data_IF_349588645251
#
_entry.id   IF_349588645251
#
_cell.length_a   1.000
_cell.length_b   1.000
_cell.length_c   1.000
_cell.angle_alpha   90.00
_cell.angle_beta   90.00
_cell.angle_gamma   90.00
#
_symmetry.space_group_name_H-M   'P 1'
#
loop_
_entity.id
_entity.type
_entity.pdbx_description
1 polymer ?
#
# COMPACT_ATOMS: atom_id res chain seq x y z
N UNK A 1 -0.92 -21.09 25.23
CA UNK A 1 -0.40 -19.99 25.39
C UNK A 1 1.41 -20.12 25.79
N UNK A 2 2.10 -19.66 25.46
CA UNK A 2 2.08 -17.95 24.55
C UNK A 2 3.45 -18.63 23.60
N UNK A 3 3.25 -18.27 22.57
CA UNK A 3 3.98 -18.31 20.87
C UNK A 3 4.65 -16.78 20.91
N UNK A 4 4.00 -15.91 21.45
CA UNK A 4 4.53 -14.16 21.11
C UNK A 4 5.46 -13.31 22.02
N UNK A 5 5.36 -13.87 23.13
CA UNK A 5 5.91 -12.99 24.33
C UNK A 5 7.17 -12.91 23.42
N UNK A 6 8.31 -13.63 23.12
CA UNK A 6 9.66 -13.72 22.81
C UNK A 6 9.77 -12.77 21.53
N UNK A 7 8.63 -12.07 21.02
CA UNK A 7 8.92 -11.47 19.76
C UNK A 7 8.95 -9.75 20.00
N UNK A 8 10.38 -9.22 19.85
CA UNK A 8 10.58 -8.17 20.38
C UNK A 8 10.50 -7.12 19.54
N UNK A 9 9.71 -5.73 19.67
CA UNK A 9 9.23 -4.77 18.84
C UNK A 9 9.76 -3.41 19.03
N UNK A 10 10.49 -3.08 17.85
CA UNK A 10 11.31 -2.09 17.72
C UNK A 10 10.81 -1.01 16.90
N UNK A 11 11.51 0.23 17.15
CA UNK A 11 11.16 1.51 16.21
C UNK A 11 11.80 1.12 14.68
N UNK A 12 12.73 0.56 14.75
CA UNK A 12 13.46 -0.19 13.60
C UNK A 12 12.56 -0.98 12.47
N UNK A 13 11.66 -1.59 13.59
CA UNK A 13 10.83 -2.32 12.49
C UNK A 13 9.48 -1.48 11.62
N UNK A 14 9.92 0.07 11.76
CA UNK A 14 9.34 1.38 10.86
C UNK A 14 10.56 1.67 9.97
N UNK A 15 9.61 1.77 8.65
CA UNK A 15 10.64 2.94 8.16
C UNK A 15 10.76 4.08 8.56
N UNK A 16 11.78 4.82 8.09
CA UNK A 16 12.05 6.38 8.46
C UNK A 16 10.97 7.06 8.70
N UNK A 17 10.73 6.85 7.08
CA UNK A 17 9.15 7.74 6.56
C UNK A 17 8.02 7.48 7.85
N UNK A 18 7.72 6.58 8.54
CA UNK A 18 6.29 5.97 8.92
C UNK A 18 7.11 6.22 10.35
N UNK A 19 8.17 6.01 11.03
CA UNK A 19 8.41 6.32 11.89
C UNK A 19 8.35 8.01 12.49
N UNK A 20 8.48 8.70 11.26
CA UNK A 20 8.47 10.07 11.18
C UNK A 20 6.46 10.45 11.46
N UNK A 21 6.28 9.98 10.46
CA UNK A 21 4.29 10.54 10.51
C UNK A 21 4.18 9.74 12.00
N UNK A 22 4.76 8.94 12.58
CA UNK A 22 4.03 8.68 14.55
C UNK A 22 4.46 9.88 15.31
N UNK A 23 5.39 10.16 14.86
CA UNK A 23 5.71 11.67 16.21
C UNK A 23 5.13 12.92 15.49
N UNK A 24 4.97 13.47 14.01
CA UNK A 24 4.43 14.16 13.63
C UNK A 24 2.73 14.29 13.93
N UNK A 25 2.27 12.48 13.61
CA UNK A 25 0.38 12.64 14.62
C UNK A 25 0.77 13.40 16.06
N UNK A 26 1.63 12.78 16.74
CA UNK A 26 1.54 13.01 18.52
C UNK A 26 1.71 14.43 18.65
N UNK A 27 2.78 15.19 17.62
CA UNK A 27 2.67 16.29 17.89
C UNK A 27 1.47 17.51 17.32
N UNK A 28 1.07 16.96 16.32
CA UNK A 28 -0.51 17.89 16.09
C UNK A 28 -1.87 17.39 16.58
N UNK A 29 -1.63 16.10 17.07
CA UNK A 29 -2.89 15.48 17.88
C UNK A 29 -2.40 17.16 19.53
N UNK A 30 -1.82 17.17 19.74
CA UNK A 30 -1.25 17.68 21.29
C UNK A 30 -1.65 19.63 20.88
N UNK A 31 -0.92 19.61 19.97
CA UNK A 31 -0.64 21.21 19.60
C UNK A 31 -1.73 21.54 18.45
N UNK A 32 -2.45 20.92 18.37
CA UNK A 32 -3.76 21.77 16.88
C UNK A 32 -4.93 21.25 17.73
N UNK A 33 -4.93 20.02 18.16
CA UNK A 33 -6.69 18.96 18.56
C UNK A 33 -6.11 19.49 20.12
N UNK A 34 -5.64 19.87 21.25
CA UNK A 34 -5.43 19.62 22.06
C UNK A 34 -6.41 18.25 23.33
N UNK A 35 -5.61 17.26 22.06
CA UNK A 35 -5.73 15.92 22.88
C UNK A 35 -7.02 15.57 22.66
N UNK A 36 -8.41 15.91 21.95
CA UNK A 36 -9.23 15.89 21.44
C UNK A 36 -9.15 13.88 21.52
N UNK A 37 -10.11 13.54 22.15
CA UNK A 37 -10.58 12.04 21.69
C UNK A 37 -11.47 11.56 20.34
N UNK A 38 -11.97 12.16 19.77
CA UNK A 38 -12.95 11.89 18.99
C UNK A 38 -12.04 12.15 17.80
N UNK A 39 -11.26 13.06 17.27
CA UNK A 39 -9.77 13.41 16.38
C UNK A 39 -9.10 12.24 16.48
N UNK A 40 -8.70 11.80 17.63
CA UNK A 40 -7.56 10.74 17.85
C UNK A 40 -8.44 9.54 17.43
N UNK A 41 -9.53 9.21 17.72
CA UNK A 41 -10.46 7.63 17.29
C UNK A 41 -10.36 7.53 15.66
N UNK A 42 -10.84 8.79 14.98
CA UNK A 42 -11.00 9.14 13.79
C UNK A 42 -9.43 8.98 12.87
N UNK A 43 -8.83 9.57 13.47
CA UNK A 43 -7.35 9.78 12.79
C UNK A 43 -6.69 8.69 13.17
N UNK A 44 -6.31 7.71 14.10
CA UNK A 44 -5.99 6.40 14.47
C UNK A 44 -5.85 5.38 12.91
N UNK A 45 -7.05 5.77 12.70
CA UNK A 45 -7.81 4.23 12.18
C UNK A 45 -6.91 4.38 10.44
N UNK A 46 -6.34 5.17 10.02
CA UNK A 46 -5.34 5.87 8.84
C UNK A 46 -4.32 5.29 8.75
N UNK A 47 -3.52 4.93 10.16
CA UNK A 47 -2.36 4.18 10.29
C UNK A 47 -2.24 2.97 10.03
N UNK A 48 -1.19 2.63 9.85
CA UNK A 48 -0.94 1.01 9.81
C UNK A 48 -1.08 0.21 11.40
N UNK A 49 -0.93 -0.43 11.68
CA UNK A 49 -0.75 -1.02 12.71
C UNK A 49 0.43 -1.22 13.35
N UNK A 50 1.36 -1.22 12.57
CA UNK A 50 2.83 -0.91 12.77
C UNK A 50 2.59 0.27 13.67
N UNK A 51 2.41 1.52 13.17
CA UNK A 51 2.37 2.70 13.16
C UNK A 51 1.56 3.21 14.56
N UNK A 52 0.07 2.42 14.71
CA UNK A 52 -0.67 2.54 15.49
C UNK A 52 0.12 1.90 17.12
N UNK A 53 0.47 1.03 17.34
CA UNK A 53 1.42 0.34 18.14
C UNK A 53 2.92 0.98 18.43
N UNK A 54 3.21 1.94 17.71
CA UNK A 54 4.47 2.63 18.28
C UNK A 54 3.73 4.22 18.52
N UNK A 55 2.51 4.95 17.93
CA UNK A 55 1.92 5.60 18.35
C UNK A 55 1.59 5.32 19.99
N UNK A 56 0.82 4.05 20.08
CA UNK A 56 0.05 3.80 21.75
C UNK A 56 1.39 3.60 22.57
N UNK A 57 2.40 3.27 22.15
CA UNK A 57 4.19 3.03 22.98
C UNK A 57 4.37 4.56 23.46
N UNK A 58 4.29 5.73 21.93
CA UNK A 58 4.65 6.81 22.42
C UNK A 58 3.97 8.09 23.19
N UNK A 59 2.69 7.85 23.07
CA UNK A 59 1.81 8.34 23.75
C UNK A 59 1.50 8.70 25.03
N UNK A 60 2.19 7.77 25.54
CA UNK A 60 2.07 7.50 27.27
C UNK A 60 3.91 8.13 27.91
N UNK A 61 4.34 8.39 26.64
CA UNK A 61 5.77 9.51 26.94
C UNK A 61 5.31 11.05 26.56
N UNK A 62 4.84 10.58 25.67
CA UNK A 62 3.63 12.06 25.09
C UNK A 62 2.92 13.22 25.89
N UNK A 63 2.58 12.00 26.05
CA UNK A 63 0.74 12.72 27.22
C UNK A 63 1.00 12.50 28.19
N UNK A 64 1.27 11.57 29.23
CA UNK A 64 1.71 11.54 30.28
C UNK A 64 2.06 12.21 31.16
N UNK A 65 1.26 12.45 32.62
CA UNK A 65 1.20 14.08 33.12
C UNK A 65 2.17 13.45 34.40
N UNK A 66 3.14 13.50 33.88
CA UNK A 66 4.90 13.26 34.77
C UNK A 66 6.37 14.23 34.28
N UNK A 67 6.96 14.70 34.92
CA UNK A 67 7.99 15.56 35.34
C UNK A 67 8.97 15.28 33.84
N UNK A 68 8.64 13.79 33.08
CA UNK A 68 9.53 13.29 32.19
C UNK A 68 8.55 13.80 30.82
N UNK A 69 7.30 14.22 30.97
CA UNK A 69 6.64 13.95 29.67
C UNK A 69 6.71 15.00 27.95
N UNK A 70 6.71 14.53 27.15
CA UNK A 70 7.11 15.97 26.55
C UNK A 70 5.71 17.20 26.93
N UNK A 71 4.08 16.52 26.98
CA UNK A 71 3.21 17.41 27.57
C UNK A 71 3.37 18.41 28.86
N UNK A 72 3.95 18.06 29.75
CA UNK A 72 4.68 18.91 30.83
C UNK A 72 5.52 19.93 30.46
N UNK A 73 6.28 19.50 29.93
CA UNK A 73 7.67 20.52 28.83
C UNK A 73 7.21 21.74 28.13
N UNK A 74 5.97 21.05 27.34
CA UNK A 74 5.25 21.66 26.62
C UNK A 74 4.28 23.21 26.88
N UNK A 75 3.77 22.57 28.21
CA UNK A 75 3.06 23.15 28.99
C UNK A 75 4.04 24.40 30.08
N UNK A 76 5.06 23.96 30.11
CA UNK A 76 5.93 25.19 30.62
C UNK A 76 6.27 25.83 30.34
N UNK A 77 6.33 25.32 29.11
CA UNK A 77 6.71 26.44 27.78
C UNK A 77 5.87 27.79 27.19
N UNK A 78 4.67 27.03 27.43
CA UNK A 78 3.38 28.15 27.20
C UNK A 78 2.83 28.81 28.58
N UNK A 79 4.41 29.42 29.59
CA UNK A 79 4.18 30.09 30.67
C UNK A 79 2.53 29.73 31.87
N UNK A 80 2.25 28.41 31.47
CA UNK A 80 0.82 28.21 32.27
C UNK A 80 1.32 27.69 33.58
N UNK A 81 2.38 28.38 34.38
CA UNK A 81 2.77 28.83 35.45
C UNK A 81 2.10 29.77 36.36
N UNK A 82 1.99 30.77 35.48
CA UNK A 82 1.61 31.86 36.10
C UNK A 82 0.20 32.40 35.65
N UNK A 83 -0.42 31.25 36.22
CA UNK A 83 -2.09 31.57 36.36
C UNK A 83 -3.06 33.16 35.94
N UNK A 84 -3.43 32.45 34.79
CA UNK A 84 -5.39 33.30 35.21
C UNK A 84 -6.36 32.38 34.69
N UNK A 85 -7.40 32.79 35.50
CA UNK A 85 -8.59 31.88 34.94
C UNK A 85 -8.82 31.06 33.26
N UNK A 86 -8.81 31.55 32.20
CA UNK A 86 -9.12 31.08 31.50
C UNK A 86 -7.99 29.75 30.87
N UNK A 87 -6.35 30.26 31.38
CA UNK A 87 -5.31 28.93 31.47
C UNK A 87 -5.85 27.80 31.83
N UNK A 88 -6.00 27.93 33.46
CA UNK A 88 -6.78 26.71 33.81
C UNK A 88 -8.03 26.20 33.71
N UNK A 89 -8.60 26.58 32.55
CA UNK A 89 -9.38 25.84 32.16
C UNK A 89 -9.30 25.12 31.12
N UNK A 90 -8.28 25.23 29.86
CA UNK A 90 -7.40 24.73 29.19
C UNK A 90 -6.59 24.12 29.44
N UNK A 91 -5.64 23.93 30.74
CA UNK A 91 -5.28 23.07 31.74
C UNK A 91 -6.19 21.79 31.56
N UNK A 92 -7.27 22.18 32.34
CA UNK A 92 -8.62 21.25 33.02
C UNK A 92 -8.49 20.19 31.44
N UNK A 93 -9.11 20.96 30.47
CA UNK A 93 -9.32 20.38 29.50
C UNK A 93 -8.52 19.23 28.76
N UNK A 94 -6.93 19.62 28.68
CA UNK A 94 -5.83 18.78 28.64
C UNK A 94 -5.84 17.82 29.25
N UNK A 95 -5.62 18.04 30.81
CA UNK A 95 -5.37 16.74 31.01
C UNK A 95 -6.36 15.81 31.48
N UNK A 96 -7.55 16.32 31.21
CA UNK A 96 -8.90 15.39 31.21
C UNK A 96 -8.98 14.65 29.78
N UNK A 97 -8.70 15.35 28.15
CA UNK A 97 -8.21 14.93 27.17
C UNK A 97 -7.46 13.76 27.01
N UNK A 98 -6.36 14.19 27.83
CA UNK A 98 -4.84 13.44 28.06
C UNK A 98 -5.15 12.13 28.89
N UNK A 99 -6.48 12.03 30.12
CA UNK A 99 -6.52 11.01 30.58
C UNK A 99 -7.06 10.20 29.64
N UNK A 100 -8.35 10.64 29.01
CA UNK A 100 -9.11 9.40 28.35
C UNK A 100 -8.21 9.15 27.00
N UNK A 101 -7.67 9.75 26.42
CA UNK A 101 -6.55 8.81 25.51
C UNK A 101 -5.60 8.10 25.83
N UNK A 102 -5.67 8.21 27.17
CA UNK A 102 -4.25 7.13 28.00
C UNK A 102 -5.40 6.09 27.92
N UNK A 103 -6.38 6.06 28.80
CA UNK A 103 -7.16 5.20 28.67
C UNK A 103 -7.74 3.98 27.18
N UNK A 104 -8.20 5.06 26.35
CA UNK A 104 -8.81 4.48 25.13
C UNK A 104 -6.67 3.47 25.00
N UNK A 105 -6.10 4.10 24.86
CA UNK A 105 -4.92 3.26 24.38
C UNK A 105 -4.25 1.68 24.95
N UNK A 106 -4.84 2.29 26.53
CA UNK A 106 -4.57 1.04 27.67
C UNK A 106 -5.73 -0.07 27.22
N UNK A 107 -6.57 0.39 26.93
CA UNK A 107 -7.68 -0.82 26.33
C UNK A 107 -7.61 -1.39 25.57
N UNK A 108 -6.57 -0.88 24.35
CA UNK A 108 -6.45 -0.83 22.64
C UNK A 108 -5.34 -1.91 22.42
N UNK A 109 -4.03 -1.34 23.79
CA UNK A 109 -2.54 -1.81 23.27
C UNK A 109 -2.10 -2.92 23.09
N UNK A 110 -2.59 -3.94 23.61
CA UNK A 110 -2.45 -5.40 24.25
C UNK A 110 -2.85 -5.90 22.99
N UNK A 111 -3.98 -5.28 22.17
CA UNK A 111 -4.72 -6.07 21.06
C UNK A 111 -3.75 -5.76 19.97
N UNK A 112 -3.47 -4.36 19.74
CA UNK A 112 -2.69 -4.23 18.85
C UNK A 112 -1.20 -4.63 18.65
N UNK A 113 -0.60 -4.82 20.10
CA UNK A 113 0.82 -5.24 20.22
C UNK A 113 0.73 -6.84 19.79
N UNK A 114 -0.17 -7.57 19.65
CA UNK A 114 -0.60 -9.08 19.37
C UNK A 114 -0.51 -9.15 17.82
N UNK A 115 -1.59 -8.16 17.74
CA UNK A 115 -1.32 -7.63 15.92
C UNK A 115 -0.08 -7.60 15.23
N UNK A 116 0.88 -6.49 15.95
CA UNK A 116 1.93 -5.74 15.38
C UNK A 116 3.05 -7.84 15.57
N UNK A 117 2.81 -8.55 16.69
CA UNK A 117 4.14 -9.38 16.80
C UNK A 117 3.23 -10.73 16.12
N UNK A 118 2.45 -10.98 15.72
CA UNK A 118 1.79 -11.81 14.16
C UNK A 118 2.29 -11.25 13.24
N UNK A 119 2.26 -10.18 12.60
CA UNK A 119 2.84 -9.62 11.64
C UNK A 119 4.50 -9.69 11.71
N UNK A 120 5.06 -9.61 12.70
CA UNK A 120 6.58 -9.75 12.51
C UNK A 120 7.20 -11.12 12.42
N UNK A 121 6.26 -11.62 12.89
CA UNK A 121 6.37 -13.71 12.87
C UNK A 121 6.50 -13.77 11.50
N UNK A 122 5.25 -13.39 11.13
CA UNK A 122 4.69 -14.06 9.59
C UNK A 122 5.95 -13.48 8.63
N UNK A 123 6.28 -12.06 8.66
CA UNK A 123 7.13 -12.00 7.56
C UNK A 123 7.96 -12.44 6.97
N UNK A 124 8.96 -12.97 7.92
CA UNK A 124 10.16 -14.28 8.14
C UNK A 124 9.60 -15.58 7.40
N UNK A 125 8.35 -15.84 7.72
CA UNK A 125 7.95 -17.04 7.28
C UNK A 125 7.37 -17.32 6.18
N UNK A 126 6.89 -16.07 5.33
CA UNK A 126 6.43 -15.75 3.76
C UNK A 126 7.50 -15.33 2.67
N UNK A 127 8.55 -15.17 3.47
CA UNK A 127 10.00 -14.77 2.31
C UNK A 127 11.00 -16.28 1.87
N UNK A 128 10.55 -17.17 2.95
CA UNK A 128 11.58 -18.45 2.37
C UNK A 128 10.69 -19.38 1.90
N UNK A 129 9.19 -19.15 1.67
CA UNK A 129 8.72 -20.16 0.27
C UNK A 129 9.19 -19.33 -0.81
N UNK A 130 9.39 -20.03 -1.45
CA UNK A 130 10.49 -19.66 -3.24
C UNK A 130 9.12 -18.89 -3.19
N UNK A 131 9.62 -17.10 -3.78
CA UNK A 131 9.31 -15.76 -4.70
C UNK A 131 8.50 -16.15 -5.29
N UNK A 132 6.41 -16.17 -4.74
CA UNK A 132 5.59 -16.18 -5.52
C UNK A 132 5.10 -14.98 -5.91
N UNK A 133 5.82 -14.80 -7.55
CA UNK A 133 5.42 -14.14 -8.51
C UNK A 133 4.52 -13.92 -9.53
N UNK A 134 3.41 -13.30 -8.52
CA UNK A 134 1.76 -13.00 -8.63
C UNK A 134 1.67 -11.43 -9.36
N UNK A 135 1.79 -10.68 -10.12
CA UNK A 135 1.82 -9.62 -10.94
C UNK A 135 1.03 -9.71 -12.26
N UNK A 136 -0.53 -8.85 -11.86
CA UNK A 136 -1.00 -8.87 -13.55
C UNK A 136 -0.68 -7.24 -13.89
N UNK A 137 -0.24 -7.31 -15.36
CA UNK A 137 0.49 -6.50 -15.64
C UNK A 137 -0.72 -5.45 -16.38
N UNK A 138 -0.57 -4.47 -16.13
CA UNK A 138 -1.44 -3.48 -16.55
C UNK A 138 -0.13 -2.74 -17.68
N UNK A 139 -0.61 -2.74 -18.62
CA UNK A 139 0.36 -2.09 -19.56
C UNK A 139 0.58 -1.05 -19.78
N UNK A 140 1.91 -0.61 -19.75
CA UNK A 140 2.34 1.02 -20.25
C UNK A 140 2.23 0.83 -21.32
N UNK A 141 1.98 1.21 -22.35
CA UNK A 141 1.96 1.68 -23.85
C UNK A 141 3.19 2.56 -24.14
N UNK A 142 4.47 1.84 -24.88
CA UNK A 142 5.89 2.90 -25.33
C UNK A 142 4.58 3.75 -26.67
N UNK A 143 4.55 4.95 -25.96
CA UNK A 143 4.10 6.32 -26.60
C UNK A 143 5.10 6.53 -27.60
N UNK A 144 4.77 6.84 -28.55
CA UNK A 144 6.02 8.14 -29.31
C UNK A 144 5.58 9.49 -28.95
N UNK A 145 6.57 9.83 -28.00
CA UNK A 145 6.54 11.60 -27.72
C UNK A 145 7.35 11.75 -29.11
N UNK A 146 6.34 12.61 -29.88
CA UNK A 146 7.25 13.77 -30.80
C UNK A 146 7.57 14.83 -29.92
N UNK A 147 9.19 15.04 -30.37
CA UNK A 147 10.13 15.96 -29.36
C UNK A 147 9.00 17.69 -29.60
N UNK A 148 8.72 18.08 -30.17
CA UNK A 148 8.22 19.15 -30.79
C UNK A 148 7.07 19.31 -29.88
N UNK A 149 5.90 18.72 -29.72
CA UNK A 149 5.43 18.85 -28.58
C UNK A 149 5.33 18.70 -27.22
N UNK A 150 6.76 18.71 -26.60
CA UNK A 150 6.80 18.32 -25.39
C UNK A 150 7.95 18.93 -24.76
N UNK A 151 8.50 20.38 -24.77
CA UNK A 151 9.83 20.76 -24.34
C UNK A 151 10.37 20.39 -23.17
N UNK A 152 9.84 20.36 -22.20
CA UNK A 152 10.17 20.46 -20.41
C UNK A 152 10.57 18.95 -20.81
N UNK A 153 10.24 18.08 -21.79
CA UNK A 153 10.86 16.29 -21.22
C UNK A 153 12.29 15.81 -21.87
N UNK A 154 12.55 17.13 -22.95
CA UNK A 154 13.85 17.40 -23.95
C UNK A 154 14.56 17.65 -22.72
N UNK A 155 14.62 18.53 -21.77
CA UNK A 155 16.04 19.07 -20.78
C UNK A 155 16.12 18.19 -19.86
N UNK A 156 15.17 16.96 -19.45
CA UNK A 156 15.41 16.22 -18.16
C UNK A 156 16.09 14.75 -19.41
N UNK A 157 16.16 14.96 -20.21
CA UNK A 157 16.98 13.96 -20.76
C UNK A 157 18.04 14.29 -21.37
N UNK A 158 18.39 15.59 -21.94
CA UNK A 158 19.80 16.05 -21.96
C UNK A 158 20.48 16.07 -20.54
N UNK A 159 19.80 15.95 -19.74
CA UNK A 159 20.85 15.81 -18.58
C UNK A 159 21.25 14.61 -18.17
N UNK A 160 20.36 13.44 -18.75
CA UNK A 160 21.07 12.07 -18.57
C UNK A 160 21.59 12.51 -19.68
N UNK A 161 21.97 12.06 -20.52
CA UNK A 161 22.60 11.91 -21.79
C UNK A 161 23.76 12.94 -22.09
N UNK A 162 24.09 14.34 -20.90
CA UNK A 162 25.65 14.99 -21.32
C UNK A 162 26.54 13.69 -20.59
N UNK A 163 26.16 12.66 -20.22
CA UNK A 163 27.71 11.43 -20.18
C UNK A 163 27.52 10.35 -20.86
N UNK A 164 27.12 10.80 -22.36
CA UNK A 164 27.91 9.87 -23.47
C UNK A 164 28.39 10.92 -24.75
N UNK A 165 29.28 11.36 -24.69
CA UNK A 165 29.69 12.34 -26.33
C UNK A 165 29.22 12.07 -27.71
N UNK A 166 28.38 11.31 -27.51
CA UNK A 166 27.84 10.76 -29.29
C UNK A 166 26.48 11.74 -29.43
N UNK A 167 26.60 12.35 -30.99
CA UNK A 167 26.14 13.72 -31.62
C UNK A 167 24.23 13.13 -31.25
N UNK A 168 23.21 13.68 -30.85
CA UNK A 168 22.00 13.76 -30.63
C UNK A 168 21.07 13.57 -31.84
N UNK A 169 20.87 12.82 -32.93
CA UNK A 169 20.14 12.49 -33.47
C UNK A 169 18.81 11.93 -33.01
N UNK A 170 17.62 12.43 -32.46
CA UNK A 170 16.73 11.24 -32.32
C UNK A 170 15.21 12.06 -32.32
N UNK A 171 14.78 11.99 -33.53
CA UNK A 171 13.05 12.84 -34.24
C UNK A 171 12.48 12.02 -32.92
N UNK A 172 12.56 10.87 -32.28
CA UNK A 172 11.12 10.21 -31.84
C UNK A 172 11.62 9.25 -30.67
N UNK A 173 10.98 9.88 -29.75
CA UNK A 173 11.61 8.72 -28.15
C UNK A 173 10.46 7.72 -28.25
N UNK A 174 10.54 6.71 -27.15
CA UNK A 174 9.81 5.52 -27.17
C UNK A 174 9.56 6.00 -25.59
N UNK A 175 8.58 6.59 -25.21
CA UNK A 175 8.33 7.09 -23.70
C UNK A 175 6.65 6.08 -23.39
N UNK A 176 7.51 5.46 -21.99
CA UNK A 176 5.73 4.67 -21.33
C UNK A 176 5.19 5.99 -20.93
N UNK A 177 4.13 6.63 -21.94
CA UNK A 177 3.45 6.74 -21.15
C UNK A 177 2.25 6.50 -20.46
N UNK A 178 1.58 6.28 -19.46
CA UNK A 178 0.51 5.75 -18.81
C UNK A 178 -0.85 6.18 -19.89
N UNK A 179 -1.08 5.08 -19.95
CA UNK A 179 -2.58 5.51 -21.11
C UNK A 179 -3.87 5.82 -20.12
N UNK A 180 -4.29 6.74 -20.89
CA UNK A 180 -5.79 6.77 -20.33
C UNK A 180 -6.62 5.48 -19.40
N UNK A 181 -6.12 4.58 -20.19
CA UNK A 181 -6.84 3.40 -19.41
C UNK A 181 -6.31 2.92 -18.31
N UNK A 182 -4.79 3.39 -18.01
CA UNK A 182 -4.11 3.31 -16.46
C UNK A 182 -4.70 3.98 -15.71
N UNK A 183 -4.93 5.31 -16.03
CA UNK A 183 -4.97 6.02 -15.63
C UNK A 183 -6.96 6.15 -14.97
N UNK A 184 -7.29 5.36 -15.78
CA UNK A 184 -8.92 5.29 -15.51
C UNK A 184 -8.86 4.13 -14.56
N UNK A 185 -8.20 3.05 -14.85
CA UNK A 185 -8.32 1.57 -14.78
C UNK A 185 -7.89 2.06 -12.87
N UNK A 186 -6.40 2.58 -12.40
CA UNK A 186 -6.36 3.25 -11.47
C UNK A 186 -7.09 4.12 -10.52
N UNK A 187 -7.83 5.14 -11.25
CA UNK A 187 -8.54 5.95 -10.60
C UNK A 187 -9.70 4.85 -10.00
N UNK A 188 -10.02 3.82 -10.83
CA UNK A 188 -11.30 3.06 -10.71
C UNK A 188 -10.70 1.63 -9.22
N UNK A 189 -9.78 1.27 -9.49
CA UNK A 189 -9.24 0.55 -8.16
C UNK A 189 -9.23 1.15 -6.89
N UNK A 190 -8.69 2.41 -7.07
CA UNK A 190 -8.62 3.53 -5.74
C UNK A 190 -9.89 3.35 -5.23
N UNK A 191 -10.61 4.12 -6.47
CA UNK A 191 -12.26 4.29 -5.74
C UNK A 191 -12.86 3.14 -4.78
N UNK A 192 -12.71 2.14 -5.54
CA UNK A 192 -13.17 0.78 -4.85
C UNK A 192 -12.65 -0.15 -3.65
N UNK A 193 -11.00 0.65 -3.41
CA UNK A 193 -10.56 0.21 -1.76
C UNK A 193 -10.38 1.29 -0.94
N UNK A 194 -10.74 2.19 -1.36
CA UNK A 194 -10.62 3.51 -0.27
C UNK A 194 -11.74 3.22 0.66
N UNK A 195 -12.65 2.33 0.72
CA UNK A 195 -13.35 2.45 1.80
C UNK A 195 -13.11 1.07 2.83
N UNK A 196 -11.58 0.09 1.81
CA UNK A 196 -11.61 -1.00 2.76
C UNK A 196 -10.42 -1.01 3.10
N UNK A 197 -9.40 0.18 2.65
CA UNK A 197 -7.88 0.03 2.71
C UNK A 197 -8.10 1.56 3.06
N UNK A 198 -6.54 2.07 3.56
CA UNK A 198 -6.11 3.49 4.07
C UNK A 198 -5.31 3.26 2.31
N UNK A 199 -5.57 4.98 2.07
CA UNK A 199 -4.55 5.38 1.04
C UNK A 199 -3.44 4.88 0.81
N UNK A 200 -2.63 4.47 1.93
CA UNK A 200 -0.87 3.88 1.63
C UNK A 200 -1.14 2.44 1.24
N UNK A 201 -2.24 2.16 1.82
CA UNK A 201 -2.51 0.43 2.08
C UNK A 201 -2.72 0.22 0.44
N UNK A 202 -3.83 0.89 -0.40
CA UNK A 202 -4.52 0.73 -1.80
C UNK A 202 -2.70 1.15 -2.61
N UNK A 203 -2.19 2.10 -2.29
CA UNK A 203 -0.95 2.59 -3.08
C UNK A 203 -0.26 1.30 -3.26
N UNK A 204 0.40 1.20 -1.73
CA UNK A 204 1.32 -0.22 -2.18
C UNK A 204 0.70 -1.18 -2.99
N UNK A 205 -0.39 -1.43 -2.82
CA UNK A 205 -1.38 -2.78 -3.03
C UNK A 205 -1.53 -2.79 -4.94
N UNK A 206 -1.68 -1.87 -5.28
CA UNK A 206 -1.86 -1.43 -6.82
C UNK A 206 -0.21 -1.00 -7.69
N UNK A 207 0.58 -0.75 -6.96
CA UNK A 207 2.03 -0.39 -7.35
C UNK A 207 2.40 -1.94 -7.22
N UNK A 208 2.39 -2.91 -6.35
CA UNK A 208 2.90 -4.16 -6.31
C UNK A 208 2.27 -5.43 -7.34
N UNK A 209 0.95 -5.13 -7.16
CA UNK A 209 -0.19 -6.18 -7.94
C UNK A 209 -0.08 -5.61 -9.68
N UNK A 210 -0.43 -4.76 -9.92
CA UNK A 210 -0.80 -3.94 -11.28
C UNK A 210 0.49 -3.30 -11.69
N UNK A 211 1.22 -2.74 -11.19
CA UNK A 211 1.59 -1.26 -11.87
C UNK A 211 3.01 -1.44 -12.66
N UNK A 212 3.82 -1.36 -13.52
CA UNK A 212 5.15 -1.77 -13.57
C UNK A 212 5.90 -0.69 -13.42
N UNK A 213 6.07 -0.77 -11.92
CA UNK A 213 7.19 0.58 -11.48
C UNK A 213 8.60 -0.52 -10.88
N UNK A 214 9.62 0.74 -11.18
CA UNK A 214 11.16 0.02 -11.05
C UNK A 214 11.31 -1.65 -10.60
N UNK A 215 10.16 -2.24 -9.33
CA UNK A 215 10.44 -3.23 -9.35
C UNK A 215 9.63 -4.41 -10.11
N UNK A 216 10.78 -4.97 -10.82
CA UNK A 216 10.61 -6.37 -11.51
C UNK A 216 9.24 -7.41 -10.75
N UNK A 217 10.06 -7.61 -9.72
CA UNK A 217 9.55 -9.01 -8.61
C UNK A 217 8.33 -7.89 -7.97
N UNK A 218 7.56 -8.84 -7.76
CA UNK A 218 6.27 -8.36 -6.29
C UNK A 218 6.66 -8.78 -5.43
N UNK A 219 6.59 -8.42 -4.17
CA UNK A 219 6.63 -8.83 -2.90
C UNK A 219 5.67 -9.17 -2.01
N UNK A 220 5.20 -9.78 -1.32
CA UNK A 220 4.80 -10.48 -0.47
C UNK A 220 3.96 -9.03 0.74
N UNK A 221 2.46 -8.51 0.24
CA UNK A 221 2.33 -7.19 1.55
C UNK A 221 1.67 -8.19 2.34
N UNK A 222 1.18 -7.29 3.40
CA UNK A 222 0.86 -7.57 4.81
C UNK A 222 -0.61 -6.72 4.97
N UNK A 223 -1.63 -6.57 4.13
CA UNK A 223 -2.23 -5.62 4.45
C UNK A 223 -3.55 -6.47 4.71
N UNK A 224 -4.53 -5.69 6.09
CA UNK A 224 -4.97 -6.36 6.49
C UNK A 224 -7.24 -5.71 5.92
N UNK A 225 -7.89 -6.62 6.15
CA UNK A 225 -9.36 -5.92 6.08
C UNK A 225 -10.07 -6.83 7.10
N UNK A 226 -10.73 -6.00 7.29
CA UNK A 226 -11.78 -6.50 8.43
C UNK A 226 -13.47 -7.87 7.78
N UNK A 227 -13.53 -7.30 6.48
CA UNK A 227 -14.75 -7.92 5.70
C UNK A 227 -14.00 -8.66 4.44
N UNK A 228 -13.87 -9.99 4.67
CA UNK A 228 -13.95 -10.74 3.52
C UNK A 228 -14.31 -10.93 2.50
N UNK A 229 -15.86 -10.72 2.43
CA UNK A 229 -17.05 -10.68 1.89
C UNK A 229 -16.48 -9.38 1.10
N UNK A 230 -16.59 -7.99 1.16
CA UNK A 230 -16.68 -6.79 0.97
C UNK A 230 -14.93 -6.80 0.33
N UNK A 231 -14.04 -7.56 0.25
CA UNK A 231 -12.72 -7.91 0.10
C UNK A 231 -12.95 -8.72 -1.38
N UNK A 232 -13.51 -9.57 -1.24
CA UNK A 232 -13.79 -10.42 -2.22
C UNK A 232 -14.57 -10.06 -3.50
N UNK A 233 -15.34 -9.16 -3.15
CA UNK A 233 -16.08 -8.06 -4.11
C UNK A 233 -15.28 -7.09 -4.90
N UNK A 234 -14.94 -6.54 -4.10
CA UNK A 234 -14.29 -5.46 -4.22
C UNK A 234 -12.95 -5.85 -5.57
N UNK A 235 -12.74 -7.05 -5.24
CA UNK A 235 -11.48 -7.86 -6.26
C UNK A 235 -11.99 -8.26 -7.54
N UNK A 236 -13.45 -8.55 -7.69
CA UNK A 236 -14.05 -9.57 -8.11
C UNK A 236 -14.77 -8.07 -9.44
N UNK A 237 -15.00 -7.14 -8.50
CA UNK A 237 -14.77 -6.14 -9.63
C UNK A 237 -13.80 -5.06 -10.50
N UNK A 238 -12.75 -5.55 -9.76
CA UNK A 238 -11.25 -5.48 -10.06
C UNK A 238 -11.45 -6.26 -11.39
N UNK A 239 -11.66 -7.47 -11.07
CA UNK A 239 -11.21 -8.57 -12.31
C UNK A 239 -12.13 -8.45 -13.55
N UNK A 240 -13.23 -7.80 -13.56
CA UNK A 240 -14.59 -7.28 -14.39
C UNK A 240 -14.05 -6.26 -14.77
N UNK A 241 -13.44 -4.90 -14.27
CA UNK A 241 -13.22 -3.91 -14.85
C UNK A 241 -11.97 -4.00 -15.59
N UNK A 242 -10.88 -4.78 -15.32
CA UNK A 242 -9.76 -5.20 -16.35
C UNK A 242 -10.73 -6.05 -17.76
N UNK A 243 -11.35 -7.12 -17.29
CA UNK A 243 -12.41 -7.83 -18.70
C UNK A 243 -13.08 -7.35 -19.39
N UNK A 244 -13.44 -6.14 -18.93
CA UNK A 244 -15.10 -5.72 -19.46
C UNK A 244 -14.30 -4.78 -20.72
N UNK A 245 -13.27 -4.00 -20.60
CA UNK A 245 -12.49 -3.41 -21.58
C UNK A 245 -12.01 -4.49 -22.35
N UNK A 246 -12.03 -5.63 -22.77
CA UNK A 246 -11.53 -6.64 -23.16
C UNK A 246 -12.13 -6.98 -24.25
N UNK A 247 -13.55 -6.56 -24.07
CA UNK A 247 -14.85 -6.68 -25.48
C UNK A 247 -14.60 -5.57 -26.51
N UNK A 248 -14.72 -4.18 -25.76
CA UNK A 248 -15.03 -2.91 -26.84
C UNK A 248 -13.45 -2.59 -27.33
N UNK A 249 -13.48 -3.08 -28.39
CA UNK A 249 -12.72 -2.29 -29.51
C UNK A 249 -11.37 -1.67 -29.38
N UNK A 250 -10.86 -1.46 -28.20
CA UNK A 250 -9.65 -0.45 -28.26
C UNK A 250 -8.24 -1.30 -28.21
N UNK A 251 -8.62 -2.90 -26.82
CA UNK A 251 -7.17 -4.04 -27.00
C UNK A 251 -6.87 -4.45 -28.71
N UNK A 252 -8.06 -4.99 -29.34
CA UNK A 252 -7.37 -5.13 -30.71
C UNK A 252 -7.43 -3.96 -32.01
N UNK A 253 -7.60 -2.91 -31.64
CA UNK A 253 -7.17 -1.67 -32.59
C UNK A 253 -5.34 -1.29 -32.24
N UNK A 254 -5.85 -1.39 -30.53
CA UNK A 254 -3.78 -1.39 -30.53
C UNK A 254 -2.67 -2.19 -30.63
N UNK A 255 -3.57 -3.56 -30.20
CA UNK A 255 -2.31 -5.17 -30.14
C UNK A 255 -2.37 -4.98 -32.51
N UNK A 256 -3.15 -4.37 -32.99
CA UNK A 256 -2.95 -4.54 -34.36
C UNK A 256 -2.40 -3.58 -34.95
N UNK A 257 -2.30 -2.57 -34.13
CA UNK A 257 -1.36 -1.15 -34.71
C UNK A 257 -0.09 -1.46 -34.48
N UNK A 258 0.09 -1.94 -33.42
CA UNK A 258 1.49 -2.36 -32.31
C UNK A 258 2.30 -3.31 -33.29
N UNK A 259 1.44 -4.39 -34.02
CA UNK A 259 1.66 -5.11 -35.11
C UNK A 259 1.93 -5.12 -36.22
N UNK A 260 1.51 -3.81 -36.47
CA UNK A 260 2.06 -3.02 -38.16
C UNK A 260 3.21 -2.24 -37.75
N UNK A 261 3.34 -1.34 -36.84
CA UNK A 261 4.22 -0.85 -36.65
C UNK A 261 5.60 -1.59 -36.61
N UNK A 262 5.35 -2.72 -35.37
CA UNK A 262 6.87 -3.50 -35.37
C UNK A 262 7.38 -4.57 -36.93
N UNK A 263 6.05 -4.71 -37.90
CA UNK A 263 6.99 -5.24 -39.01
C UNK A 263 7.11 -4.47 -40.27
N UNK A 264 7.43 -2.79 -39.50
CA UNK A 264 8.23 -1.88 -40.21
C UNK A 264 9.61 -1.56 -39.86
N UNK A 265 9.76 -2.32 -38.27
CA UNK A 265 10.72 -1.79 -37.81
C UNK A 265 12.18 -3.02 -37.70
N UNK A 266 12.94 -3.05 -38.85
CA UNK A 266 13.72 -4.15 -39.14
C UNK A 266 14.60 -5.10 -38.35
N UNK A 267 14.67 -6.65 -38.55
CA UNK A 267 15.13 -7.45 -37.95
C UNK A 267 16.43 -7.98 -36.90
N UNK A 268 17.10 -6.44 -36.58
CA UNK A 268 18.11 -6.43 -35.55
C UNK A 268 17.46 -6.75 -34.03
N UNK A 269 16.38 -5.47 -33.61
CA UNK A 269 15.82 -5.99 -32.52
C UNK A 269 15.05 -6.52 -31.97
N UNK A 270 14.85 -7.86 -32.50
CA UNK A 270 13.92 -8.59 -32.11
C UNK A 270 14.29 -9.72 -31.09
N UNK A 271 15.29 -9.73 -30.21
CA UNK A 271 15.89 -10.30 -28.91
C UNK A 271 15.36 -10.06 -27.65
N UNK A 272 15.26 -8.86 -27.56
CA UNK A 272 14.83 -8.29 -26.45
C UNK A 272 13.32 -7.67 -26.12
N UNK A 273 12.30 -7.43 -27.13
CA UNK A 273 11.08 -7.26 -27.00
C UNK A 273 10.13 -8.55 -26.40
N UNK A 274 9.71 -8.03 -25.09
CA UNK A 274 8.67 -8.79 -24.64
C UNK A 274 7.09 -8.98 -25.56
N UNK A 275 6.98 -10.42 -26.22
CA UNK A 275 5.90 -10.59 -26.78
C UNK A 275 5.07 -10.09 -26.11
N UNK A 276 3.50 -9.22 -26.43
CA UNK A 276 2.54 -8.64 -25.82
C UNK A 276 1.78 -10.57 -25.42
N UNK A 277 1.94 -10.79 -24.36
CA UNK A 277 1.23 -11.86 -23.84
C UNK A 277 -0.50 -11.57 -24.16
N UNK A 278 -1.17 -12.02 -24.85
CA UNK A 278 -2.69 -11.96 -24.80
C UNK A 278 -3.31 -12.95 -23.77
N UNK A 279 -2.59 -12.77 -22.86
CA UNK A 279 -3.01 -14.28 -21.30
C UNK A 279 -4.63 -13.36 -21.23
N UNK A 280 -5.70 -14.32 -21.13
CA UNK A 280 -6.71 -13.94 -20.50
C UNK A 280 -6.44 -13.95 -18.69
N UNK A 281 -6.84 -12.58 -18.24
CA UNK A 281 -6.43 -12.35 -17.20
C UNK A 281 -7.75 -13.43 -16.27
N UNK A 282 -7.67 -14.60 -15.38
CA UNK A 282 -8.59 -14.95 -14.74
C UNK A 282 -8.70 -14.91 -13.62
N UNK A 283 -9.67 -15.20 -13.11
CA UNK A 283 -10.04 -15.40 -11.30
C UNK A 283 -9.26 -15.58 -10.75
N UNK A 284 -8.49 -17.08 -11.22
CA UNK A 284 -6.99 -17.77 -10.35
C UNK A 284 -6.15 -16.77 -10.56
N UNK A 285 -5.52 -15.41 -11.59
CA UNK A 285 -4.84 -14.73 -11.62
C UNK A 285 -4.93 -13.25 -10.02
N UNK A 286 -5.80 -13.33 -10.36
CA UNK A 286 -6.81 -12.44 -8.89
C UNK A 286 -6.51 -12.65 -7.90
N UNK A 287 -6.81 -14.19 -7.68
CA UNK A 287 -6.95 -14.80 -6.19
C UNK A 287 -5.26 -14.74 -5.82
N UNK A 288 -4.24 -14.94 -6.94
CA UNK A 288 -2.84 -14.93 -6.86
C UNK A 288 -2.42 -13.78 -6.44
N UNK A 289 -2.97 -12.84 -6.87
CA UNK A 289 -2.42 -11.27 -6.43
C UNK A 289 -3.20 -11.27 -4.80
N UNK A 290 -4.24 -11.64 -4.69
CA UNK A 290 -4.90 -11.64 -3.30
C UNK A 290 -3.83 -12.54 -2.23
N UNK A 291 -3.78 -13.94 -2.70
CA UNK A 291 -2.80 -14.60 -1.80
C UNK A 291 -1.06 -13.95 -1.93
N UNK A 292 -0.32 -12.82 -2.57
CA UNK A 292 0.45 -12.14 -2.11
C UNK A 292 0.30 -11.26 -1.12
N UNK A 293 -0.72 -10.61 -1.05
CA UNK A 293 -1.10 -9.18 -0.51
C UNK A 293 -1.86 -9.73 0.50
N UNK A 294 -2.36 -10.70 1.08
CA UNK A 294 -3.29 -10.56 2.23
C UNK A 294 -2.73 -12.45 2.97
N UNK A 295 -2.04 -12.04 4.16
CA UNK A 295 -1.70 -13.13 5.25
C UNK A 295 -2.57 -14.30 5.66
N UNK A 296 -4.17 -13.69 5.95
CA UNK A 296 -5.48 -14.07 6.16
C UNK A 296 -5.13 -15.40 5.17
N UNK A 297 -5.26 -15.02 3.48
CA UNK A 297 -5.43 -16.27 2.24
C UNK A 297 -4.30 -17.30 2.57
N UNK A 298 -3.07 -17.18 2.96
CA UNK A 298 -2.19 -17.96 3.02
C UNK A 298 -2.08 -18.99 4.42
N UNK A 299 -2.55 -18.29 5.18
CA UNK A 299 -2.87 -18.66 6.14
C UNK A 299 -4.19 -20.01 6.37
N UNK A 300 -4.89 -19.14 5.68
CA UNK A 300 -6.09 -19.95 5.07
C UNK A 300 -6.03 -21.34 4.71
N UNK A 301 -4.44 -21.28 3.39
CA UNK A 301 -4.14 -21.87 2.87
C UNK A 301 -3.14 -22.73 3.68
N UNK A 302 -2.57 -22.50 4.36
CA UNK A 302 -1.31 -23.53 5.19
C UNK A 302 -2.18 -24.58 6.33
N UNK A 303 -3.77 -23.99 6.54
CA UNK A 303 -4.50 -24.70 7.72
C UNK A 303 -5.08 -25.98 6.73
N UNK A 304 -5.24 -25.81 5.52
CA UNK A 304 -6.03 -26.51 4.34
C UNK A 304 -4.92 -27.20 4.56
N UNK A 305 -3.93 -27.30 3.89
CA UNK A 305 -2.59 -28.34 3.33
C UNK A 305 -2.12 -29.18 4.19
N UNK A 306 -2.42 -28.47 5.69
CA UNK A 306 -1.91 -29.71 6.72
C UNK A 306 -2.88 -30.46 6.86
N UNK A 307 -4.44 -30.46 6.48
CA UNK A 307 -5.53 -31.05 6.30
C UNK A 307 -5.88 -31.76 4.89
N UNK A 308 -5.32 -31.36 4.02
CA UNK A 308 -5.23 -32.00 2.91
C UNK A 308 -4.00 -31.98 1.85
N UNK A 309 -2.84 -32.71 2.16
CA UNK A 309 -1.66 -32.74 1.75
C UNK A 309 -1.11 -32.96 0.37
N UNK A 310 -1.87 -33.40 -0.49
CA UNK A 310 -2.16 -33.84 -2.16
C UNK A 310 -2.84 -32.35 -2.52
N UNK A 311 -3.03 -31.09 -2.41
CA UNK A 311 -3.96 -30.15 -2.46
C UNK A 311 -2.82 -28.97 -3.18
N UNK A 312 -2.18 -28.91 -4.30
CA UNK A 312 -1.18 -27.61 -4.63
C UNK A 312 -2.33 -26.12 -4.22
N UNK A 313 -1.56 -25.18 -4.56
CA UNK A 313 -2.12 -23.57 -4.25
C UNK A 313 -3.05 -23.30 -5.17
N UNK A 314 -2.66 -23.69 -6.42
CA UNK A 314 -3.35 -23.01 -7.81
C UNK A 314 -4.67 -23.67 -7.11
N UNK A 315 -4.77 -25.09 -7.29
CA UNK A 315 -6.42 -25.68 -6.81
C UNK A 315 -7.16 -25.45 -5.48
N UNK A 316 -6.31 -25.15 -4.38
CA UNK A 316 -7.16 -24.44 -3.74
C UNK A 316 -7.38 -22.56 -3.71
N UNK A 317 -6.78 -21.93 -4.37
CA UNK A 317 -6.91 -20.76 -4.89
C UNK A 317 -7.72 -20.85 -5.90
N UNK A 318 -8.44 -21.89 -6.98
CA UNK A 318 -9.53 -22.09 -7.98
C UNK A 318 -10.59 -22.63 -7.27
N UNK A 319 -10.65 -23.64 -6.03
CA UNK A 319 -11.93 -23.39 -5.46
C UNK A 319 -12.07 -22.31 -4.58
N UNK A 320 -11.48 -21.57 -3.91
CA UNK A 320 -11.87 -19.94 -3.73
C UNK A 320 -12.41 -18.99 -4.77
N UNK A 321 -11.81 -19.15 -5.96
CA UNK A 321 -11.83 -17.89 -6.47
C UNK A 321 -13.32 -18.34 -7.24
N UNK A 322 -13.70 -19.42 -7.23
CA UNK A 322 -15.39 -20.13 -7.46
C UNK A 322 -16.16 -19.58 -6.60
N UNK A 323 -15.65 -19.40 -5.53
CA UNK A 323 -17.16 -18.70 -4.24
C UNK A 323 -16.90 -17.37 -4.01
N UNK A 324 -16.67 -16.96 -4.99
CA UNK A 324 -16.42 -14.97 -5.35
C UNK A 324 -17.79 -15.02 -6.47
N UNK A 325 -18.74 -14.63 -5.77
CA UNK A 325 -19.68 -14.29 -6.99
C UNK A 325 -20.47 -13.38 -5.82
N UNK A 326 -21.51 -12.59 -6.83
CA UNK A 326 -21.98 -10.94 -6.86
C UNK A 326 -23.07 -11.57 -5.74
N UNK A 327 -22.93 -10.89 -4.39
CA UNK A 327 -23.59 -11.01 -3.10
C UNK A 327 -25.00 -10.06 -4.09
#
# INVERSE_FOLDING_TARGET
MPKYDRIKLELTDLSPKSASMVFEFLHILLEEHLLDLNYFKDSISNYSIREQYFIFKYAKSYFGYNSNSYLYDWLKKQGIDNQTNDENKILDLINTNSSNILNYIENNEKTTERRFKFYKKNESNYLIGGEIRYKIPLRSLTTKVQLDENPEFLEKLKLIDKKKNDEFKIENYLVEKASDYFLEFKSEVFRLLTGLFDKNQVKELFYNSFSTGNNTNPICLNIEFKNSAELYNAFFEIYELYNSEKNSSLRSKQIIEHKKQTKEIKKVRKGFKTKPSNKKITKLDIMKVMYNSFPQIRDSYKDFVARNPSTDLDKYLLTKSRNIRKS
#
